data_IF_696464888524
#
_entry.id   IF_696464888524
#
_cell.length_a   1.000
_cell.length_b   1.000
_cell.length_c   1.000
_cell.angle_alpha   90.00
_cell.angle_beta   90.00
_cell.angle_gamma   90.00
#
_symmetry.space_group_name_H-M   'P 1'
#
loop_
_entity.id
_entity.type
_entity.pdbx_description
1 polymer ?
#
# COMPACT_ATOMS: atom_id res chain seq x y z
N UNK A 1 -28.49 3.45 -2.97
CA UNK A 1 -28.79 3.84 -1.61
C UNK A 1 -27.77 5.05 -1.32
N UNK A 2 -27.75 6.43 -1.41
CA UNK A 2 -27.63 8.10 -1.75
C UNK A 2 -26.42 8.01 -0.83
N UNK A 3 -25.24 8.80 -1.90
CA UNK A 3 -23.88 9.19 -1.29
C UNK A 3 -23.87 10.27 -0.10
N UNK A 4 -25.54 10.41 0.44
CA UNK A 4 -25.87 11.49 1.43
C UNK A 4 -24.77 11.18 2.93
N UNK A 5 -24.68 9.82 3.32
CA UNK A 5 -24.31 9.05 4.76
C UNK A 5 -22.52 9.52 5.32
N UNK A 6 -21.80 9.54 3.86
CA UNK A 6 -20.04 9.45 3.96
C UNK A 6 -20.41 11.09 5.09
N UNK A 7 -20.57 12.19 4.41
CA UNK A 7 -20.42 13.67 4.62
C UNK A 7 -20.95 13.90 6.11
N UNK A 8 -21.96 13.45 6.92
CA UNK A 8 -22.07 13.78 8.26
C UNK A 8 -21.62 13.17 9.39
N UNK A 9 -20.31 12.59 9.56
CA UNK A 9 -18.98 11.92 10.09
C UNK A 9 -18.10 12.68 10.59
N UNK A 10 -17.52 13.62 9.68
CA UNK A 10 -16.53 14.70 9.47
C UNK A 10 -16.79 15.40 10.78
N UNK A 11 -16.13 15.39 12.50
CA UNK A 11 -16.46 15.91 13.48
C UNK A 11 -15.10 17.07 13.08
N UNK A 12 -15.16 18.31 12.93
CA UNK A 12 -14.27 19.30 12.91
C UNK A 12 -13.03 19.29 14.08
N UNK A 13 -13.50 18.61 15.14
CA UNK A 13 -12.57 18.84 16.50
C UNK A 13 -11.95 17.54 16.69
N UNK A 14 -11.34 16.75 15.78
CA UNK A 14 -10.61 15.32 16.03
C UNK A 14 -9.23 15.81 16.49
N UNK A 15 -8.27 15.31 17.46
CA UNK A 15 -7.38 16.44 18.24
C UNK A 15 -6.14 16.58 17.61
N UNK A 16 -5.88 15.70 16.13
CA UNK A 16 -4.54 15.93 15.78
C UNK A 16 -5.00 16.02 13.99
N UNK A 17 -6.18 16.47 13.64
CA UNK A 17 -6.49 16.94 12.29
C UNK A 17 -7.39 18.07 12.53
N UNK A 18 -6.97 19.36 12.27
CA UNK A 18 -7.46 20.97 12.90
C UNK A 18 -7.86 21.45 11.35
N UNK A 19 -7.78 20.89 10.02
CA UNK A 19 -8.07 20.71 8.89
C UNK A 19 -7.52 19.43 7.68
N UNK A 20 -8.38 19.82 6.71
CA UNK A 20 -7.58 18.40 5.89
C UNK A 20 -6.33 18.70 5.21
N UNK A 21 -5.65 20.14 5.39
CA UNK A 21 -4.69 20.58 4.85
C UNK A 21 -4.12 21.34 6.32
N UNK A 22 -3.87 21.24 7.39
CA UNK A 22 -3.09 21.61 8.63
C UNK A 22 -3.31 20.41 9.93
N UNK A 23 -2.10 19.67 10.40
CA UNK A 23 -1.97 19.13 11.45
C UNK A 23 -1.17 19.78 12.65
N UNK A 24 -1.23 19.22 13.76
CA UNK A 24 -0.12 19.94 15.06
C UNK A 24 0.99 19.80 14.71
N UNK A 25 1.70 19.33 13.55
CA UNK A 25 3.25 18.74 13.48
C UNK A 25 3.71 19.77 11.98
N UNK A 26 2.47 19.66 11.35
CA UNK A 26 3.23 20.07 9.45
C UNK A 26 2.07 21.13 9.15
N UNK A 27 2.82 21.92 8.48
CA UNK A 27 1.53 23.12 7.55
C UNK A 27 1.98 22.67 6.48
N UNK A 28 1.04 22.66 5.36
CA UNK A 28 1.02 22.76 4.42
C UNK A 28 1.84 23.29 3.21
N UNK A 29 3.11 23.27 2.60
CA UNK A 29 3.39 24.05 1.78
C UNK A 29 2.38 25.06 1.00
N UNK A 30 2.60 26.35 0.64
CA UNK A 30 1.79 26.84 -0.50
C UNK A 30 2.00 26.38 -1.53
N UNK A 31 2.86 25.64 -2.12
CA UNK A 31 2.90 25.16 -3.24
C UNK A 31 2.51 23.90 -3.44
N UNK A 32 1.77 23.42 -2.26
CA UNK A 32 1.28 22.11 -2.26
C UNK A 32 -0.28 22.27 -2.46
N UNK A 33 -1.17 21.26 -3.48
CA UNK A 33 -2.12 21.63 -3.36
C UNK A 33 -2.94 19.87 -3.15
N UNK A 34 -3.90 20.32 -2.81
CA UNK A 34 -4.52 18.82 -2.35
C UNK A 34 -5.63 18.66 -3.60
N UNK A 35 -5.35 17.30 -4.25
CA UNK A 35 -6.61 17.00 -4.99
C UNK A 35 -7.68 16.06 -4.58
N UNK A 36 -8.84 16.39 -5.38
CA UNK A 36 -9.66 15.47 -4.99
C UNK A 36 -10.64 16.42 -3.40
N UNK A 37 -10.43 17.16 -3.00
CA UNK A 37 -11.16 17.26 -1.43
C UNK A 37 -12.30 16.86 -1.09
N UNK A 38 -13.15 16.80 -2.39
CA UNK A 38 -14.80 16.24 -1.84
C UNK A 38 -14.48 14.76 -1.94
N UNK A 39 -13.77 14.02 -1.93
CA UNK A 39 -13.37 12.70 -0.95
C UNK A 39 -13.62 11.60 -2.00
N UNK A 40 -12.69 11.76 -3.35
CA UNK A 40 -12.55 10.23 -4.02
C UNK A 40 -11.26 10.81 -4.93
N UNK A 41 -10.26 10.09 -3.77
CA UNK A 41 -9.02 10.19 -4.11
C UNK A 41 -8.39 8.67 -4.71
N UNK A 42 -7.65 8.81 -6.31
CA UNK A 42 -6.95 7.82 -6.80
C UNK A 42 -5.75 7.50 -6.22
N UNK A 43 -5.56 8.21 -4.97
CA UNK A 43 -4.13 7.63 -4.55
C UNK A 43 -3.04 7.31 -4.94
N UNK A 44 -2.80 6.55 -4.59
CA UNK A 44 -1.44 5.88 -5.08
C UNK A 44 -1.31 5.84 -7.00
N UNK A 45 -2.06 5.70 -7.40
CA UNK A 45 -2.60 5.50 -9.32
C UNK A 45 -2.69 7.27 -9.78
N UNK A 46 -2.78 8.16 -8.86
CA UNK A 46 -3.05 9.58 -9.32
C UNK A 46 -1.99 10.17 -10.30
N UNK A 47 -0.54 9.80 -9.67
CA UNK A 47 0.74 10.36 -10.87
C UNK A 47 0.59 9.39 -12.06
N UNK A 48 0.79 9.30 -13.35
CA UNK A 48 1.25 8.79 -14.21
C UNK A 48 1.88 7.63 -14.03
N UNK A 49 2.02 6.64 -14.93
CA UNK A 49 2.97 5.47 -14.50
C UNK A 49 3.00 4.62 -13.36
N UNK A 50 1.42 4.37 -12.78
CA UNK A 50 1.16 3.62 -11.71
C UNK A 50 0.17 3.13 -11.79
N UNK A 51 0.05 2.13 -11.58
CA UNK A 51 -1.05 0.90 -11.43
C UNK A 51 -1.34 -0.07 -10.37
N UNK A 52 -2.85 -0.05 -9.88
CA UNK A 52 -2.89 -1.00 -8.87
C UNK A 52 -4.09 -1.92 -9.04
N UNK A 53 -4.40 -2.61 -7.89
CA UNK A 53 -4.96 -3.45 -7.80
C UNK A 53 -5.44 -3.85 -6.18
N UNK A 54 -6.98 -4.50 -5.67
CA UNK A 54 -7.26 -5.29 -4.86
C UNK A 54 -8.17 -6.48 -4.74
N UNK A 55 -7.55 -7.42 -4.56
CA UNK A 55 -9.01 -8.23 -4.72
C UNK A 55 -9.24 -9.19 -3.44
N UNK A 56 -10.09 -10.14 -3.36
CA UNK A 56 -10.21 -11.14 -2.05
C UNK A 56 -9.55 -12.32 -2.96
N UNK A 57 -8.43 -12.50 -1.70
CA UNK A 57 -8.24 -13.93 -2.14
C UNK A 57 -8.75 -15.00 -1.10
N UNK A 58 -9.15 -14.27 0.29
CA UNK A 58 -9.46 -15.40 0.97
C UNK A 58 -9.06 -15.47 2.44
N UNK A 59 -7.66 -14.15 2.56
CA UNK A 59 -7.54 -14.51 3.75
C UNK A 59 -8.14 -13.88 4.89
N UNK A 60 -9.16 -13.07 4.45
CA UNK A 60 -10.32 -12.39 5.94
C UNK A 60 -12.08 -13.01 5.44
N UNK A 61 -12.18 -13.78 6.84
CA UNK A 61 -13.06 -14.04 7.10
C UNK A 61 -14.48 -13.71 6.54
N UNK A 62 -14.30 -12.13 6.64
CA UNK A 62 -15.33 -11.05 6.30
C UNK A 62 -15.74 -11.01 4.73
N UNK A 63 -15.16 -11.76 4.14
CA UNK A 63 -14.71 -11.87 2.32
C UNK A 63 -14.36 -10.39 2.28
N UNK A 64 -13.82 -9.80 2.78
CA UNK A 64 -13.42 -8.03 2.19
C UNK A 64 -12.20 -8.18 1.30
N UNK A 65 -12.20 -7.40 0.59
CA UNK A 65 -10.31 -7.70 0.08
C UNK A 65 -9.16 -7.38 0.80
N UNK A 66 -8.71 -8.10 0.14
CA UNK A 66 -7.14 -8.73 1.53
C UNK A 66 -5.83 -9.01 0.60
N UNK A 67 -5.66 -9.05 -0.49
CA UNK A 67 -4.33 -9.14 -1.25
C UNK A 67 -4.79 -7.75 -2.19
N UNK A 68 -3.00 -6.83 -2.18
CA UNK A 68 -3.52 -5.66 -3.27
C UNK A 68 -1.91 -6.15 -3.91
N UNK A 69 -1.63 -5.14 -5.00
CA UNK A 69 -0.66 -4.84 -6.06
C UNK A 69 -0.65 -3.42 -5.91
N UNK A 70 0.66 -3.02 -6.17
CA UNK A 70 1.04 -1.32 -6.58
C UNK A 70 2.18 -1.74 -7.62
N UNK A 71 2.21 -1.43 -9.06
CA UNK A 71 3.41 -1.35 -10.12
C UNK A 71 3.16 -0.35 -10.86
N UNK A 72 4.28 -0.61 -11.47
CA UNK A 72 4.87 0.75 -11.88
C UNK A 72 4.54 0.21 -13.90
N UNK A 73 3.88 1.08 -14.53
CA UNK A 73 3.47 0.55 -15.37
C UNK A 73 4.54 0.62 -16.85
N UNK A 74 4.52 -0.67 -17.71
CA UNK A 74 5.76 -1.17 -18.29
C UNK A 74 6.73 -0.04 -18.68
N UNK A 75 5.93 0.85 -19.45
CA UNK A 75 6.76 1.95 -20.31
C UNK A 75 7.70 2.97 -19.62
N UNK A 76 7.25 3.49 -17.77
CA UNK A 76 8.01 3.78 -17.03
C UNK A 76 9.13 3.03 -15.94
N UNK A 77 9.12 1.63 -16.06
CA UNK A 77 10.01 0.98 -15.00
C UNK A 77 11.41 1.03 -15.21
N UNK A 78 12.09 1.71 -16.13
CA UNK A 78 13.28 1.72 -16.13
C UNK A 78 13.99 2.92 -15.86
N UNK A 79 13.14 3.80 -15.52
CA UNK A 79 13.39 5.56 -14.88
C UNK A 79 13.31 5.65 -13.74
N UNK A 80 11.86 4.37 -13.39
CA UNK A 80 11.91 4.85 -11.93
C UNK A 80 13.05 4.44 -10.57
N UNK A 81 12.60 5.32 -10.09
CA UNK A 81 14.02 5.10 -8.82
C UNK A 81 12.47 5.60 -7.39
N UNK A 82 13.16 4.37 -6.32
CA UNK A 82 12.73 4.11 -5.07
C UNK A 82 13.43 4.09 -3.78
N UNK A 83 12.64 4.39 -2.84
CA UNK A 83 13.25 4.58 -1.69
C UNK A 83 12.31 3.33 -0.83
N UNK A 84 12.87 2.99 0.51
CA UNK A 84 12.01 2.40 1.35
C UNK A 84 12.53 2.30 2.79
N UNK A 85 11.73 2.70 3.73
CA UNK A 85 12.17 2.79 5.40
C UNK A 85 11.01 2.13 6.29
N UNK A 86 11.60 1.22 7.02
CA UNK A 86 11.11 -0.06 7.75
C UNK A 86 11.61 0.42 9.45
N UNK A 87 10.53 -0.12 9.91
CA UNK A 87 10.52 -0.64 11.32
C UNK A 87 12.14 -0.47 12.06
N UNK A 88 12.09 0.32 13.05
CA UNK A 88 13.63 -0.21 13.53
C UNK A 88 13.48 -1.09 15.21
N UNK A 89 12.00 -2.02 14.96
CA UNK A 89 11.40 -2.81 16.10
C UNK A 89 12.61 -4.11 15.91
N UNK A 90 13.26 -4.73 16.78
CA UNK A 90 13.96 -5.95 17.07
C UNK A 90 13.10 -7.22 16.57
N UNK A 91 11.48 -7.37 16.73
CA UNK A 91 11.07 -8.03 16.27
C UNK A 91 10.59 -7.69 14.70
N UNK A 92 11.33 -7.73 13.73
CA UNK A 92 10.73 -7.17 12.61
C UNK A 92 10.09 -8.56 11.80
N UNK A 93 8.68 -8.30 10.97
CA UNK A 93 8.47 -9.44 10.50
C UNK A 93 9.22 -10.03 9.10
N UNK A 94 8.48 -11.26 8.63
CA UNK A 94 9.36 -12.08 7.61
C UNK A 94 9.35 -11.33 6.35
N UNK A 95 8.44 -9.88 5.90
CA UNK A 95 8.30 -9.27 4.91
C UNK A 95 9.21 -8.06 5.23
N UNK A 96 9.46 -7.39 6.20
CA UNK A 96 10.75 -6.92 6.28
C UNK A 96 12.03 -7.67 6.42
N UNK A 97 12.29 -8.11 6.46
CA UNK A 97 13.66 -8.88 7.07
C UNK A 97 14.26 -8.81 5.34
N UNK A 98 13.10 -9.56 4.42
CA UNK A 98 13.12 -10.00 3.16
C UNK A 98 13.49 -8.73 2.13
N UNK A 99 12.08 -7.69 2.48
CA UNK A 99 12.78 -6.30 1.76
C UNK A 99 14.03 -5.82 1.80
N UNK A 100 14.35 -5.80 3.48
CA UNK A 100 15.81 -5.09 3.56
C UNK A 100 17.12 -6.14 2.94
N UNK A 101 16.88 -7.32 2.69
CA UNK A 101 17.97 -8.06 2.55
C UNK A 101 18.07 -8.83 0.91
N UNK A 102 16.83 -8.55 0.47
CA UNK A 102 16.81 -9.50 -1.07
C UNK A 102 16.36 -8.42 -2.40
N UNK A 103 15.73 -7.56 -1.78
CA UNK A 103 15.31 -5.94 -2.65
C UNK A 103 16.30 -5.39 -2.77
N UNK A 104 16.28 -4.53 -4.16
CA UNK A 104 16.92 -3.61 -4.84
C UNK A 104 15.83 -2.10 -4.19
N UNK A 105 15.68 -1.45 -3.06
CA UNK A 105 15.63 -0.96 -2.93
C UNK A 105 15.77 0.68 -3.49
N UNK A 106 16.61 1.08 -4.44
CA UNK A 106 16.43 1.96 -5.53
C UNK A 106 15.77 1.82 -6.80
N UNK A 107 15.16 0.42 -6.87
CA UNK A 107 14.86 0.01 -8.47
C UNK A 107 13.44 -0.73 -8.51
N UNK A 108 13.09 -0.74 -7.10
CA UNK A 108 11.37 -1.65 -6.81
C UNK A 108 10.44 -0.72 -8.10
N UNK A 109 10.34 -1.54 -9.07
CA UNK A 109 8.82 -1.39 -9.15
C UNK A 109 7.37 -2.01 -9.06
N UNK A 110 7.45 -2.49 -8.07
CA UNK A 110 6.12 -3.50 -7.45
C UNK A 110 6.12 -3.48 -5.90
N UNK A 111 4.77 -3.36 -5.40
CA UNK A 111 4.73 -3.76 -3.77
C UNK A 111 3.41 -4.86 -3.93
N UNK A 112 3.70 -6.32 -3.01
CA UNK A 112 2.69 -6.94 -3.21
C UNK A 112 2.31 -6.91 -1.97
N UNK A 113 1.00 -6.61 -1.61
CA UNK A 113 0.48 -6.67 -0.09
C UNK A 113 -0.52 -7.28 0.43
N UNK A 114 -0.74 -7.86 1.67
CA UNK A 114 -1.43 -8.62 1.85
C UNK A 114 -1.84 -8.06 3.40
N UNK A 115 -3.09 -8.04 3.75
CA UNK A 115 -3.82 -8.14 5.47
C UNK A 115 -4.35 -9.29 6.22
N UNK A 116 -5.14 -9.10 7.32
CA UNK A 116 -5.38 -10.22 7.78
C UNK A 116 -3.87 -10.97 8.58
N UNK A 117 -2.98 -11.63 8.02
CA UNK A 117 -1.90 -12.38 8.71
C UNK A 117 -0.82 -10.95 8.30
N UNK A 118 -0.19 -10.88 9.19
CA UNK A 118 1.24 -10.21 9.29
C UNK A 118 2.63 -10.33 9.28
N UNK A 119 2.80 -12.10 9.02
CA UNK A 119 3.55 -12.96 8.88
C UNK A 119 5.09 -12.30 9.62
N UNK A 120 4.67 -11.99 10.95
CA UNK A 120 5.90 -11.48 11.93
C UNK A 120 5.62 -13.24 13.07
N UNK A 121 6.90 -13.37 13.28
CA UNK A 121 7.21 -14.28 14.63
C UNK A 121 6.90 -15.92 13.94
N UNK A 122 6.97 -15.69 12.80
CA UNK A 122 6.76 -16.93 11.98
C UNK A 122 7.83 -17.70 11.43
N UNK A 123 9.33 -17.09 11.53
CA UNK A 123 10.41 -18.11 11.86
C UNK A 123 10.54 -18.48 9.56
N UNK A 124 11.58 -19.09 9.90
CA UNK A 124 11.72 -19.25 8.19
C UNK A 124 10.49 -19.49 7.29
N UNK A 125 9.94 -20.30 8.02
CA UNK A 125 8.76 -20.59 6.97
C UNK A 125 8.04 -19.35 6.82
N UNK A 126 7.87 -18.59 7.71
CA UNK A 126 7.40 -16.96 7.38
C UNK A 126 8.47 -16.62 5.88
N UNK A 127 9.38 -16.43 6.01
CA UNK A 127 10.05 -16.13 5.26
C UNK A 127 10.11 -16.59 3.42
N UNK A 128 9.68 -17.98 3.71
CA UNK A 128 9.62 -18.55 2.87
C UNK A 128 8.29 -18.17 2.05
N UNK A 129 7.28 -18.00 3.02
CA UNK A 129 6.19 -17.21 2.53
C UNK A 129 5.80 -15.62 1.50
N UNK A 130 6.98 -15.06 2.08
CA UNK A 130 7.53 -13.81 1.80
C UNK A 130 8.05 -13.59 0.18
N UNK A 131 8.86 -14.80 0.44
CA UNK A 131 9.80 -14.90 -1.32
C UNK A 131 8.86 -15.79 -2.17
N UNK A 132 7.60 -16.79 -1.87
CA UNK A 132 6.69 -17.11 -2.72
C UNK A 132 6.01 -16.03 -3.57
N UNK A 133 5.38 -14.88 -1.93
CA UNK A 133 4.86 -13.34 -2.14
C UNK A 133 5.27 -12.46 -3.51
N UNK A 134 6.60 -12.56 -3.14
CA UNK A 134 7.72 -12.04 -3.87
C UNK A 134 7.42 -12.67 -5.46
N UNK A 135 8.08 -13.79 -5.34
CA UNK A 135 8.34 -14.61 -6.99
C UNK A 135 6.83 -14.70 -7.50
N UNK A 136 5.82 -14.68 -6.50
CA UNK A 136 4.08 -14.55 -7.33
C UNK A 136 3.95 -13.51 -8.31
N UNK A 137 4.03 -12.29 -7.54
CA UNK A 137 4.16 -10.76 -8.40
C UNK A 137 5.20 -10.80 -9.46
N UNK A 138 6.40 -11.34 -9.20
CA UNK A 138 7.38 -10.83 -10.26
C UNK A 138 7.39 -11.34 -11.23
N UNK A 139 6.78 -12.73 -11.32
CA UNK A 139 6.62 -13.78 -12.62
C UNK A 139 5.43 -13.01 -13.69
N UNK A 140 4.25 -12.99 -12.39
CA UNK A 140 3.00 -12.02 -13.09
C UNK A 140 3.51 -11.02 -14.27
N UNK A 141 4.40 -9.92 -12.79
CA UNK A 141 4.69 -8.34 -14.00
C UNK A 141 5.95 -8.65 -15.02
N UNK A 142 6.39 -10.10 -14.87
CA UNK A 142 7.74 -10.10 -15.99
C UNK A 142 9.18 -9.50 -15.22
N UNK A 143 8.74 -9.24 -14.11
CA UNK A 143 10.20 -8.36 -13.52
C UNK A 143 11.05 -9.35 -12.74
N UNK A 144 12.36 -8.82 -12.52
CA UNK A 144 13.27 -9.69 -11.41
C UNK A 144 12.58 -9.28 -9.75
N UNK A 145 12.79 -10.44 -9.31
CA UNK A 145 12.26 -10.75 -7.76
C UNK A 145 12.58 -9.46 -6.90
N UNK A 146 14.24 -8.93 -7.22
CA UNK A 146 14.75 -7.65 -6.50
C UNK A 146 14.39 -6.29 -6.45
N UNK A 147 13.25 -6.68 -7.78
CA UNK A 147 12.26 -5.25 -8.06
C UNK A 147 11.23 -5.15 -7.18
N UNK A 148 10.98 -6.37 -6.57
CA UNK A 148 9.27 -6.53 -5.93
C UNK A 148 9.46 -6.14 -4.63
N UNK A 149 9.27 -5.45 -3.83
CA UNK A 149 8.48 -5.41 -2.02
C UNK A 149 7.44 -6.35 -1.86
N UNK A 150 7.45 -6.62 -0.65
CA UNK A 150 6.33 -7.59 -0.30
C UNK A 150 6.27 -6.82 1.36
N UNK A 151 4.21 -7.09 1.76
CA UNK A 151 3.94 -6.27 2.79
C UNK A 151 2.68 -6.93 3.33
N UNK A 152 2.99 -7.06 4.72
CA UNK A 152 1.77 -8.07 5.69
C UNK A 152 1.01 -7.51 6.60
N UNK A 153 0.09 -7.25 7.18
CA UNK A 153 -0.37 -6.82 8.28
C UNK A 153 -2.08 -7.55 9.05
N UNK A 154 -1.52 -7.47 9.93
CA UNK A 154 -2.55 -8.37 10.99
C UNK A 154 -2.22 -9.39 12.08
N UNK A 155 -3.01 -10.46 12.38
CA UNK A 155 -2.09 -10.91 13.27
C UNK A 155 -1.00 -11.90 13.62
N UNK A 156 -0.28 -11.54 14.64
CA UNK A 156 1.08 -12.05 14.84
C UNK A 156 0.74 -13.52 15.08
N UNK A 157 2.43 -14.29 14.90
CA UNK A 157 2.11 -15.24 15.30
C UNK A 157 1.48 -16.63 14.85
N UNK A 158 0.85 -16.23 13.67
CA UNK A 158 0.10 -17.06 12.96
C UNK A 158 0.53 -17.51 11.32
N UNK A 159 0.65 -18.47 11.04
CA UNK A 159 1.40 -19.28 9.51
C UNK A 159 0.69 -18.05 8.52
N UNK A 160 0.96 -18.23 7.47
CA UNK A 160 0.40 -17.54 6.76
C UNK A 160 0.51 -18.63 5.18
N UNK A 161 -0.93 -19.12 4.74
CA UNK A 161 -1.31 -19.86 4.34
C UNK A 161 -0.62 -19.59 2.55
N UNK A 162 0.68 -20.36 2.28
CA UNK A 162 1.91 -19.69 1.50
C UNK A 162 0.51 -19.54 0.03
N UNK A 163 0.02 -21.42 -0.58
CA UNK A 163 -1.03 -21.43 -1.77
C UNK A 163 -1.70 -20.07 -2.01
N UNK A 164 -2.51 -19.80 -0.78
CA UNK A 164 -3.67 -18.71 -1.02
C UNK A 164 -2.80 -17.67 -1.02
N UNK A 165 -2.30 -16.76 -0.33
CA UNK A 165 -1.42 -15.62 -0.65
C UNK A 165 -0.65 -15.41 -2.02
N UNK A 166 -0.13 -16.52 -2.49
CA UNK A 166 1.01 -16.41 -3.45
C UNK A 166 -0.32 -16.59 -4.30
N UNK A 167 -1.63 -17.34 -4.81
CA UNK A 167 -2.43 -17.10 -5.25
C UNK A 167 -3.12 -16.39 -5.82
N UNK A 168 -3.19 -15.58 -4.84
CA UNK A 168 -4.14 -14.12 -4.43
C UNK A 168 -2.86 -13.21 -4.63
N UNK A 169 -1.87 -12.86 -4.49
CA UNK A 169 -0.66 -12.31 -5.28
C UNK A 169 -0.91 -11.99 -6.98
N UNK A 170 -0.37 -13.81 -7.32
CA UNK A 170 -0.81 -13.67 -8.79
C UNK A 170 -1.94 -13.07 -9.72
N UNK A 171 -2.78 -13.42 -9.18
CA UNK A 171 -4.59 -12.79 -9.67
C UNK A 171 -4.23 -11.56 -9.68
N UNK A 172 -4.00 -10.60 -8.33
CA UNK A 172 -3.70 -9.04 -8.12
C UNK A 172 -3.32 -8.58 -9.05
N UNK A 173 -1.77 -9.13 -9.05
CA UNK A 173 -0.72 -8.72 -10.22
C UNK A 173 -1.67 -8.61 -11.86
N UNK A 174 -2.23 -10.28 -12.56
CA UNK A 174 -2.88 -9.99 -13.45
C UNK A 174 -3.78 -8.67 -13.41
N UNK A 175 -4.22 -8.38 -12.73
CA UNK A 175 -5.72 -7.35 -12.76
C UNK A 175 -5.19 -5.93 -12.13
N UNK A 176 -4.09 -5.62 -12.18
CA UNK A 176 -3.24 -3.86 -11.73
C UNK A 176 -3.73 -3.28 -13.64
N UNK A 177 -4.44 -1.84 -12.59
CA UNK A 177 -5.16 -1.16 -13.56
C UNK A 177 -4.83 0.39 -13.35
N UNK A 178 -4.94 1.56 -13.82
CA UNK A 178 -4.48 2.91 -13.21
C UNK A 178 -5.84 3.84 -12.67
N UNK A 179 -6.91 2.57 -12.66
CA UNK A 179 -7.69 3.10 -11.38
C UNK A 179 -7.81 2.38 -10.53
N UNK A 180 -7.07 1.45 -10.13
CA UNK A 180 -7.26 0.70 -8.91
C UNK A 180 -6.77 0.91 -7.72
N UNK A 181 -6.39 2.08 -7.76
CA UNK A 181 -5.93 2.73 -6.07
C UNK A 181 -6.69 2.41 -5.51
N UNK A 182 -7.67 3.00 -5.24
CA UNK A 182 -8.76 2.38 -4.21
C UNK A 182 -9.09 1.38 -3.94
N UNK A 183 -9.03 0.02 -4.83
CA UNK A 183 -8.84 -0.89 -4.29
C UNK A 183 -7.62 -1.65 -3.74
N UNK A 184 -6.67 -1.34 -4.14
CA UNK A 184 -5.67 -1.08 -3.69
C UNK A 184 -5.59 -1.20 -1.88
N UNK A 185 -6.04 0.23 -1.81
CA UNK A 185 -6.21 0.86 -0.07
C UNK A 185 -7.29 -0.25 0.64
N UNK A 186 -8.08 -0.43 -0.29
CA UNK A 186 -9.03 -1.37 0.41
C UNK A 186 -8.84 -2.83 1.01
N UNK A 187 -7.82 -3.08 0.26
CA UNK A 187 -6.97 -4.46 0.54
C UNK A 187 -5.79 -4.44 1.90
N UNK A 188 -5.37 -3.59 2.03
CA UNK A 188 -4.49 -3.37 2.93
C UNK A 188 -4.81 -3.12 4.40
N UNK A 189 -6.36 -2.63 4.42
CA UNK A 189 -7.01 -2.53 5.95
C UNK A 189 -7.02 -3.76 6.86
N UNK A 190 -6.94 -3.30 7.84
CA UNK A 190 -7.30 -4.39 8.93
C UNK A 190 -8.40 -3.83 9.65
N UNK A 191 -7.98 -3.19 11.07
CA UNK A 191 -9.28 -2.66 11.80
C UNK A 191 -9.20 -1.32 11.78
N UNK A 192 -9.23 -0.62 10.66
CA UNK A 192 -9.25 0.83 9.94
C UNK A 192 -10.91 0.71 9.83
N UNK A 193 -11.30 2.43 9.80
CA UNK A 193 -12.97 2.56 9.92
C UNK A 193 -12.96 2.89 8.85
N UNK A 194 -12.18 3.75 8.21
CA UNK A 194 -12.24 4.24 6.34
C UNK A 194 -10.54 4.24 5.84
N UNK A 195 -10.25 3.74 4.26
CA UNK A 195 -9.35 4.25 3.73
C UNK A 195 -8.32 5.13 4.06
N UNK A 196 -7.24 5.38 3.77
CA UNK A 196 -6.87 6.42 4.02
C UNK A 196 -5.56 6.77 2.77
N UNK A 197 -6.33 7.67 1.65
CA UNK A 197 -5.89 7.76 0.79
C UNK A 197 -5.63 9.07 0.20
N UNK A 198 -4.69 9.42 -0.39
CA UNK A 198 -4.25 11.03 -0.98
C UNK A 198 -3.72 11.47 -2.11
N UNK A 199 -4.08 12.49 -2.44
CA UNK A 199 -3.49 12.75 -3.72
C UNK A 199 -3.16 14.31 -3.96
N UNK A 200 -1.52 14.82 -4.06
CA UNK A 200 -1.45 16.25 -3.92
C UNK A 200 -0.49 16.34 -4.92
N UNK A 201 -0.67 18.02 -5.71
CA UNK A 201 -0.19 17.94 -6.80
C UNK A 201 0.82 19.46 -6.10
N UNK A 202 2.51 19.23 -6.44
CA UNK A 202 3.41 20.50 -5.98
C UNK A 202 3.75 21.08 -7.42
N UNK A 203 3.93 22.07 -6.86
CA UNK A 203 4.52 23.09 -7.74
C UNK A 203 6.42 23.03 -7.44
N UNK A 204 6.86 23.12 -8.63
CA UNK A 204 8.50 22.62 -8.51
C UNK A 204 8.97 24.12 -9.87
N UNK A 205 10.13 24.37 -9.38
CA UNK A 205 10.49 25.58 -11.03
C UNK A 205 10.83 25.21 -12.32
N UNK A 206 10.92 23.23 -11.92
CA UNK A 206 11.10 22.42 -13.24
C UNK A 206 9.14 22.05 -13.94
N UNK A 207 8.40 22.25 -13.05
CA UNK A 207 6.96 22.08 -13.31
C UNK A 207 6.43 21.26 -12.06
N UNK A 208 4.87 21.08 -12.40
CA UNK A 208 4.23 20.46 -11.36
C UNK A 208 4.32 18.58 -11.32
N UNK A 209 4.42 18.50 -10.34
CA UNK A 209 5.06 17.16 -9.88
C UNK A 209 3.63 16.40 -9.05
N UNK A 210 2.72 15.14 -9.25
CA UNK A 210 1.88 14.73 -9.25
C UNK A 210 2.40 13.26 -7.79
N UNK A 211 2.01 13.29 -6.65
CA UNK A 211 2.28 12.72 -5.33
C UNK A 211 0.54 11.79 -5.30
N UNK A 212 1.05 10.47 -5.16
CA UNK A 212 -0.24 10.00 -5.11
C UNK A 212 0.27 8.91 -3.66
N UNK A 213 -0.87 8.90 -2.28
CA UNK A 213 -0.71 8.13 -1.08
C UNK A 213 -1.51 7.20 -1.12
N UNK A 214 -1.37 6.09 -0.55
CA UNK A 214 -2.10 4.88 0.28
C UNK A 214 -1.56 4.79 1.25
N UNK A 215 -2.15 4.22 2.34
CA UNK A 215 -1.96 4.19 3.80
C UNK A 215 -3.11 3.54 4.69
N UNK A 216 -2.40 2.38 5.43
CA UNK A 216 -3.35 2.01 6.70
C UNK A 216 -2.90 1.85 8.21
N UNK A 217 -3.34 1.85 8.99
CA UNK A 217 -3.27 1.85 10.43
C UNK A 217 -4.32 2.21 10.98
N UNK A 218 -4.68 1.75 12.45
CA UNK A 218 -5.72 2.06 13.16
C UNK A 218 -5.18 1.90 15.05
N UNK A 219 -4.52 0.88 15.08
CA UNK A 219 -4.11 0.49 16.09
C UNK A 219 -2.65 -0.21 15.80
N UNK A 220 -1.52 -0.10 17.10
CA UNK A 220 0.07 -0.47 16.95
C UNK A 220 0.86 0.39 16.95
N UNK A 221 0.11 2.09 16.39
CA UNK A 221 0.94 2.89 15.44
C UNK A 221 1.77 3.82 16.56
N UNK A 222 3.20 3.54 16.75
CA UNK A 222 3.84 4.56 17.24
C UNK A 222 5.24 4.59 16.24
N UNK A 223 4.87 4.67 14.87
CA UNK A 223 6.37 4.47 13.38
C UNK A 223 7.27 5.12 14.26
#
# INVERSE_FOLDING_TARGET
MSDEKISSKWKPEHPVVIAPLASRFVEFPREVRLVEPDGVSSGATYPVGFMASGIVAGLKESGRPDVGVLAVSPEWRKTTTSAGVFTTNAFAAAPVILDKTECDLGRLVAVAMNSANANACTGEAGLAVARAMQSACAQELGVPPSQVAVCSTGIIGVQLDTEVVAAGVRKAAAAVHPDGGRELNQSIMTTDRFPKICAVEVETPDGMVKLGVSGKGAGMISP
#
